data_IF_420762039240
#
_entry.id   IF_420762039240
#
_cell.length_a   1.000
_cell.length_b   1.000
_cell.length_c   1.000
_cell.angle_alpha   90.00
_cell.angle_beta   90.00
_cell.angle_gamma   90.00
#
_symmetry.space_group_name_H-M   'P 1'
#
loop_
_entity.id
_entity.type
_entity.pdbx_description
1 polymer ?
#
# COMPACT_ATOMS: atom_id res chain seq x y z
N UNK A 1 -9.72 -13.25 42.91
CA UNK A 1 -8.11 -12.72 43.12
C UNK A 1 -8.01 -12.05 41.59
N UNK A 2 -7.63 -10.44 41.37
CA UNK A 2 -7.21 -10.21 40.59
C UNK A 2 -6.42 -10.43 39.53
N UNK A 3 -5.99 -11.01 38.89
CA UNK A 3 -4.50 -10.77 38.18
C UNK A 3 -4.17 -9.87 37.43
N UNK A 4 -2.91 -9.42 37.85
CA UNK A 4 -2.75 -7.71 36.96
C UNK A 4 -2.56 -7.89 35.69
N UNK A 5 -3.16 -7.38 35.15
CA UNK A 5 -2.95 -7.02 33.82
C UNK A 5 -1.39 -6.65 33.69
N UNK A 6 -0.50 -6.91 33.19
CA UNK A 6 0.88 -6.73 32.35
C UNK A 6 0.34 -5.70 31.51
N UNK A 7 0.29 -4.31 31.44
CA UNK A 7 -0.05 -3.39 30.50
C UNK A 7 1.13 -3.55 29.01
N UNK A 8 0.42 -4.82 28.55
CA UNK A 8 1.65 -5.32 27.28
C UNK A 8 2.30 -3.42 26.51
N UNK A 9 3.32 -3.10 26.71
CA UNK A 9 4.06 -2.25 26.67
C UNK A 9 3.77 -1.66 25.11
N UNK A 10 3.68 -0.20 24.46
CA UNK A 10 3.06 0.10 23.51
C UNK A 10 4.56 -0.17 22.57
N UNK A 11 5.63 -0.26 22.96
CA UNK A 11 7.53 -0.61 22.35
C UNK A 11 6.95 -1.92 21.65
N UNK A 12 5.90 -3.23 21.84
CA UNK A 12 6.00 -4.15 21.28
C UNK A 12 5.62 -4.16 19.71
N UNK A 13 5.56 -4.69 18.75
CA UNK A 13 5.33 -4.89 17.40
C UNK A 13 4.12 -5.44 17.34
N UNK A 14 3.16 -4.86 16.61
CA UNK A 14 2.03 -5.24 16.64
C UNK A 14 2.06 -6.29 15.28
N UNK A 15 2.86 -6.11 14.28
CA UNK A 15 2.98 -7.25 13.49
C UNK A 15 4.19 -7.47 13.25
N UNK A 16 4.30 -9.18 12.98
CA UNK A 16 5.50 -9.71 12.72
C UNK A 16 5.43 -10.39 11.16
N UNK A 17 6.90 -10.60 10.81
CA UNK A 17 6.75 -11.08 8.96
C UNK A 17 6.17 -12.68 9.10
N UNK A 18 6.37 -13.26 10.70
CA UNK A 18 5.61 -14.18 10.82
C UNK A 18 4.48 -14.89 10.54
N UNK A 19 3.87 -14.03 11.28
CA UNK A 19 2.70 -13.40 11.07
C UNK A 19 2.07 -14.01 10.06
N UNK A 20 2.28 -13.05 8.71
CA UNK A 20 2.10 -12.38 7.32
C UNK A 20 2.22 -14.03 6.34
N UNK A 21 3.59 -14.73 6.77
CA UNK A 21 3.80 -16.43 6.36
C UNK A 21 2.57 -17.62 6.52
N UNK A 22 2.51 -17.02 7.99
CA UNK A 22 1.89 -18.19 8.11
C UNK A 22 -0.07 -17.93 7.68
N UNK A 23 -0.65 -17.01 7.88
CA UNK A 23 -1.65 -16.27 7.14
C UNK A 23 -1.29 -16.63 6.06
N UNK A 24 -0.58 -16.59 4.57
CA UNK A 24 -0.56 -17.20 3.41
C UNK A 24 -0.41 -18.91 3.33
N UNK A 25 0.57 -19.48 4.23
CA UNK A 25 0.25 -20.58 4.36
C UNK A 25 -0.97 -21.45 4.78
N UNK A 26 -2.14 -20.53 5.67
CA UNK A 26 -3.24 -21.47 5.87
C UNK A 26 -4.40 -21.05 5.01
N UNK A 27 -4.47 -19.67 3.91
CA UNK A 27 -5.24 -19.46 2.62
C UNK A 27 -4.44 -20.36 2.04
N UNK A 28 -3.77 -20.59 1.18
CA UNK A 28 -3.28 -21.79 -0.07
C UNK A 28 -3.21 -22.97 0.73
N UNK A 29 -3.52 -23.72 1.66
CA UNK A 29 -3.94 -25.01 2.38
C UNK A 29 -5.47 -25.00 2.58
N UNK A 30 -6.04 -24.12 1.92
CA UNK A 30 -7.44 -24.09 2.16
C UNK A 30 -8.39 -24.83 4.00
N UNK A 31 -7.37 -24.18 4.57
CA UNK A 31 -7.55 -24.73 6.26
C UNK A 31 -8.39 -24.17 6.92
N UNK A 32 -9.35 -24.77 7.49
CA UNK A 32 -10.56 -24.33 7.97
C UNK A 32 -10.41 -23.33 8.98
N UNK A 33 -9.34 -22.48 9.53
CA UNK A 33 -8.79 -21.53 9.93
C UNK A 33 -7.41 -20.91 9.68
N UNK A 34 -7.60 -19.52 10.31
CA UNK A 34 -6.37 -18.68 10.06
C UNK A 34 -6.26 -18.67 11.45
N UNK A 35 -4.88 -19.05 12.24
CA UNK A 35 -4.15 -18.57 13.11
C UNK A 35 -3.23 -17.03 13.38
N UNK A 36 -3.40 -16.78 14.07
CA UNK A 36 -2.85 -15.29 13.83
C UNK A 36 -2.05 -14.43 15.64
N UNK A 37 -1.51 -14.00 15.49
CA UNK A 37 -1.15 -12.93 16.93
C UNK A 37 -1.77 -12.19 17.60
N UNK A 38 -2.08 -11.75 18.25
CA UNK A 38 -2.92 -10.35 18.50
C UNK A 38 -1.76 -9.73 19.58
N UNK A 39 -2.15 -8.32 20.00
CA UNK A 39 -1.41 -7.97 20.53
C UNK A 39 -0.86 -7.75 21.76
N UNK A 40 -1.68 -8.37 22.45
CA UNK A 40 -1.27 -9.06 23.57
C UNK A 40 -0.08 -10.60 24.00
N UNK A 41 0.01 -11.11 22.68
CA UNK A 41 0.70 -12.11 22.36
C UNK A 41 -0.15 -13.04 22.06
N UNK A 42 -1.49 -13.48 22.92
CA UNK A 42 -2.39 -14.36 22.99
C UNK A 42 -2.82 -14.52 20.62
N UNK A 43 -3.10 -15.87 21.03
CA UNK A 43 -3.22 -16.47 19.30
C UNK A 43 -4.19 -16.52 19.24
N UNK A 44 -5.32 -15.93 18.14
CA UNK A 44 -6.63 -15.82 18.25
C UNK A 44 -7.11 -16.87 16.82
N UNK A 45 -7.62 -17.68 16.78
CA UNK A 45 -8.47 -18.81 15.70
C UNK A 45 -9.65 -17.80 14.71
N UNK A 46 -9.42 -17.41 13.42
CA UNK A 46 -10.95 -17.23 13.02
C UNK A 46 -10.97 -18.27 11.73
N UNK A 47 -12.30 -18.42 11.26
CA UNK A 47 -12.68 -19.62 10.45
C UNK A 47 -11.50 -18.77 9.16
N UNK A 48 -11.52 -19.40 8.26
CA UNK A 48 -10.57 -19.19 6.85
C UNK A 48 -11.62 -18.16 5.80
N UNK A 49 -11.40 -17.55 5.44
CA UNK A 49 -12.56 -16.62 4.75
C UNK A 49 -12.77 -17.50 3.42
N UNK A 50 -11.46 -18.19 2.54
CA UNK A 50 -11.34 -18.60 1.49
C UNK A 50 -11.99 -20.29 1.30
N UNK A 51 -12.15 -20.81 2.18
CA UNK A 51 -12.57 -22.61 1.85
C UNK A 51 -13.97 -22.02 1.23
N UNK A 52 -14.09 -22.54 0.13
CA UNK A 52 -15.18 -22.76 -0.47
C UNK A 52 -16.04 -21.29 -1.22
N UNK A 53 -15.10 -20.47 -0.97
CA UNK A 53 -15.26 -18.96 -2.05
C UNK A 53 -14.45 -19.90 -3.28
N UNK A 54 -15.15 -19.24 -4.60
CA UNK A 54 -14.30 -19.33 -5.69
C UNK A 54 -13.14 -18.18 -6.03
N UNK A 55 -12.18 -18.17 -6.26
CA UNK A 55 -11.01 -17.40 -6.52
C UNK A 55 -11.09 -16.59 -7.89
N UNK A 56 -12.16 -16.94 -8.72
CA UNK A 56 -12.16 -16.43 -9.92
C UNK A 56 -13.15 -15.11 -9.89
N UNK A 57 -12.39 -14.06 -10.65
CA UNK A 57 -12.63 -12.37 -10.57
C UNK A 57 -14.15 -11.90 -11.27
N UNK A 58 -14.82 -11.24 -10.22
CA UNK A 58 -16.24 -11.15 -10.56
C UNK A 58 -16.52 -11.02 -12.55
N UNK A 59 -17.58 -11.26 -13.15
CA UNK A 59 -17.36 -11.26 -14.76
C UNK A 59 -18.31 -9.87 -14.83
N UNK A 60 -17.42 -9.44 -15.89
CA UNK A 60 -18.19 -7.98 -16.24
C UNK A 60 -19.04 -7.69 -16.01
N UNK A 61 -19.25 -6.30 -15.47
CA UNK A 61 -20.32 -5.78 -15.17
C UNK A 61 -20.93 -5.85 -14.25
N UNK A 62 -20.60 -7.07 -13.18
CA UNK A 62 -21.35 -7.80 -12.49
C UNK A 62 -20.21 -7.23 -10.98
N UNK A 63 -21.41 -7.73 -10.01
CA UNK A 63 -21.15 -7.25 -9.06
C UNK A 63 -20.80 -8.91 -7.47
N UNK A 64 -19.24 -9.54 -6.65
CA UNK A 64 -19.50 -10.44 -5.84
C UNK A 64 -19.51 -9.80 -4.87
N UNK A 65 -19.73 -10.70 -3.47
CA UNK A 65 -18.98 -10.55 -2.71
C UNK A 65 -17.70 -11.43 -2.06
N UNK A 66 -17.21 -10.61 -1.62
CA UNK A 66 -15.86 -11.45 -0.87
C UNK A 66 -15.42 -11.50 0.38
N UNK A 67 -14.83 -12.20 0.95
CA UNK A 67 -13.88 -12.03 2.21
C UNK A 67 -12.33 -11.84 2.34
N UNK A 68 -11.96 -10.92 2.31
CA UNK A 68 -10.65 -10.66 2.18
C UNK A 68 -10.09 -10.18 4.10
N UNK A 69 -8.99 -10.46 3.62
CA UNK A 69 -7.89 -9.63 5.43
C UNK A 69 -7.79 -8.11 5.02
N UNK A 70 -8.43 -8.00 6.40
CA UNK A 70 -7.96 -6.26 7.13
C UNK A 70 -7.15 -6.38 7.70
N UNK A 71 -6.49 -5.04 7.78
CA UNK A 71 -5.39 -5.25 8.97
C UNK A 71 -5.82 -3.64 9.69
N UNK A 72 -5.70 -3.94 11.04
CA UNK A 72 -6.41 -3.05 12.14
C UNK A 72 -5.06 -2.08 12.72
N UNK A 73 -5.10 -0.79 12.01
CA UNK A 73 -4.13 0.20 12.68
C UNK A 73 -3.61 0.39 14.49
N UNK A 74 -2.58 0.68 15.43
CA UNK A 74 -2.65 0.28 16.55
C UNK A 74 -3.84 1.56 17.63
N UNK A 75 -3.89 2.76 16.77
CA UNK A 75 -5.24 3.75 17.15
C UNK A 75 -6.35 2.58 17.34
N UNK A 76 -7.21 2.00 16.33
CA UNK A 76 -8.20 1.31 16.34
C UNK A 76 -8.17 0.22 17.64
N UNK A 77 -6.90 -0.79 17.89
CA UNK A 77 -6.13 -0.97 18.51
C UNK A 77 -6.42 -0.72 20.21
N UNK A 78 -6.11 0.33 20.20
CA UNK A 78 -6.02 1.49 21.66
C UNK A 78 -7.55 1.65 21.69
N UNK A 79 -7.79 2.20 20.89
CA UNK A 79 -9.92 2.57 21.49
C UNK A 79 -10.34 0.90 21.68
N UNK A 80 -9.86 -0.17 21.14
CA UNK A 80 -10.85 -1.36 21.11
C UNK A 80 -10.07 -1.63 22.35
N UNK A 81 -8.79 -1.61 23.17
CA UNK A 81 -8.22 -1.92 24.27
C UNK A 81 -9.18 -0.85 25.69
N UNK A 82 -9.67 0.12 25.11
CA UNK A 82 -9.87 1.15 26.54
C UNK A 82 -11.39 0.50 26.87
N UNK A 83 -12.19 0.44 26.02
CA UNK A 83 -13.13 -0.49 26.01
C UNK A 83 -13.77 -1.34 26.64
N UNK A 84 -12.24 -2.31 26.38
CA UNK A 84 -12.03 -3.91 27.14
C UNK A 84 -13.12 -4.77 25.61
N UNK A 85 -12.46 -4.23 25.03
CA UNK A 85 -12.89 -5.10 23.25
C UNK A 85 -11.88 -5.49 22.65
N UNK A 86 -10.76 -6.07 23.52
CA UNK A 86 -9.48 -6.38 22.89
C UNK A 86 -10.16 -8.04 22.32
N UNK A 87 -10.63 -8.83 22.88
CA UNK A 87 -11.31 -10.05 22.55
C UNK A 87 -12.00 -9.85 21.32
N UNK A 88 -12.53 -9.10 20.83
CA UNK A 88 -13.48 -8.57 19.48
C UNK A 88 -12.24 -8.06 18.09
N UNK A 89 -11.50 -7.03 18.62
CA UNK A 89 -10.66 -6.13 17.59
C UNK A 89 -9.21 -6.01 17.79
N UNK A 90 -8.86 -7.18 16.71
CA UNK A 90 -7.67 -7.70 16.52
C UNK A 90 -6.61 -7.18 15.61
N UNK A 91 -5.49 -7.30 15.57
CA UNK A 91 -4.62 -6.69 14.29
C UNK A 91 -4.80 -7.24 12.81
N UNK A 92 -5.30 -8.16 13.13
CA UNK A 92 -6.54 -8.91 12.11
C UNK A 92 -7.88 -8.97 11.88
N UNK A 93 -8.81 -8.36 10.60
CA UNK A 93 -9.78 -8.83 11.05
C UNK A 93 -10.55 -9.40 9.71
N UNK A 94 -11.01 -10.12 9.57
CA UNK A 94 -12.01 -10.60 8.04
C UNK A 94 -13.15 -9.80 8.18
N UNK A 95 -12.84 -8.88 6.88
CA UNK A 95 -13.97 -7.96 6.41
C UNK A 95 -14.36 -8.43 5.19
N UNK A 96 -15.90 -8.33 5.15
CA UNK A 96 -16.63 -8.68 3.54
C UNK A 96 -17.21 -7.39 3.05
N UNK A 97 -16.44 -7.63 1.23
CA UNK A 97 -16.84 -5.98 0.76
C UNK A 97 -17.35 -6.21 -0.90
N UNK A 98 -17.92 -5.76 -1.09
CA UNK A 98 -18.52 -6.35 -2.51
C UNK A 98 -17.29 -5.80 -3.72
N UNK A 99 -17.08 -6.50 -4.42
CA UNK A 99 -16.09 -6.55 -5.25
C UNK A 99 -16.49 -6.79 -6.93
N UNK A 100 -16.17 -5.54 -7.67
CA UNK A 100 -17.19 -5.23 -9.17
C UNK A 100 -16.45 -5.70 -10.01
N UNK A 101 -16.83 -6.42 -10.79
CA UNK A 101 -15.88 -7.07 -11.96
C UNK A 101 -15.58 -5.59 -13.13
N UNK A 102 -14.98 -5.85 -14.17
CA UNK A 102 -14.47 -4.92 -14.87
C UNK A 102 -15.26 -4.47 -15.85
N UNK A 103 -15.48 -3.19 -16.11
CA UNK A 103 -16.45 -2.12 -16.60
C UNK A 103 -15.51 -1.95 -18.24
N UNK A 104 -14.62 -2.39 -18.12
CA UNK A 104 -14.31 -2.29 -20.24
C UNK A 104 -13.16 -3.27 -20.09
N UNK A 105 -12.75 -3.50 -21.35
CA UNK A 105 -12.10 -5.15 -21.91
C UNK A 105 -10.48 -4.69 -21.97
N UNK A 106 -9.74 -5.54 -21.69
CA UNK A 106 -8.51 -5.53 -21.83
C UNK A 106 -7.55 -4.67 -22.79
N UNK A 107 -8.29 -4.64 -24.04
CA UNK A 107 -7.88 -3.62 -25.21
C UNK A 107 -7.89 -2.13 -25.05
N UNK A 108 -8.95 -1.67 -24.22
CA UNK A 108 -9.36 -0.47 -23.81
C UNK A 108 -8.73 0.08 -22.37
N UNK A 109 -8.07 -0.77 -21.62
CA UNK A 109 -7.81 -0.73 -20.46
C UNK A 109 -6.09 -0.68 -20.54
N UNK A 110 -5.77 -1.02 -21.72
CA UNK A 110 -4.13 -0.98 -22.30
C UNK A 110 -3.63 -0.10 -22.88
N UNK A 111 -5.07 0.19 -23.82
CA UNK A 111 -4.95 1.88 -24.14
C UNK A 111 -5.13 3.01 -23.66
N UNK A 112 -5.94 2.79 -22.73
CA UNK A 112 -5.69 4.13 -21.78
C UNK A 112 -4.30 4.52 -20.86
N UNK A 113 -3.74 2.86 -20.26
CA UNK A 113 -2.68 2.48 -19.91
C UNK A 113 -1.39 3.09 -20.64
N UNK A 114 -1.45 3.04 -22.36
CA UNK A 114 0.05 3.37 -22.77
C UNK A 114 -0.26 4.97 -23.41
N UNK A 115 -1.82 5.34 -23.01
CA UNK A 115 -2.06 6.64 -23.63
C UNK A 115 -1.25 7.59 -22.10
N UNK A 116 -1.35 7.69 -20.44
CA UNK A 116 -1.16 7.98 -19.77
C UNK A 116 0.09 7.96 -19.47
N UNK A 117 0.98 6.57 -19.71
CA UNK A 117 2.55 6.44 -19.62
C UNK A 117 2.89 7.44 -20.78
N UNK A 118 2.49 7.52 -21.89
CA UNK A 118 2.87 8.75 -23.20
C UNK A 118 2.64 10.08 -22.55
N UNK A 119 1.68 10.24 -22.29
CA UNK A 119 1.62 11.62 -21.38
C UNK A 119 2.51 11.83 -19.81
N UNK A 120 2.55 11.15 -19.16
CA UNK A 120 3.38 11.01 -18.07
C UNK A 120 5.07 11.14 -18.37
N UNK A 121 5.18 10.55 -19.55
CA UNK A 121 6.44 10.68 -19.67
C UNK A 121 7.10 11.99 -20.61
N UNK A 122 6.19 12.66 -21.51
CA UNK A 122 6.19 14.05 -21.94
C UNK A 122 5.79 14.90 -21.17
N UNK A 123 5.49 14.56 -19.18
CA UNK A 123 5.73 15.74 -18.58
C UNK A 123 7.18 16.21 -17.95
N UNK A 124 7.64 17.10 -17.70
CA UNK A 124 9.08 17.56 -17.49
C UNK A 124 8.99 16.64 -16.12
N UNK A 125 8.01 16.87 -14.91
CA UNK A 125 7.80 16.00 -14.21
C UNK A 125 8.19 15.31 -13.74
N UNK A 126 8.22 14.21 -14.63
CA UNK A 126 8.80 12.89 -14.73
C UNK A 126 9.63 12.86 -14.91
N UNK A 127 10.23 13.66 -16.32
CA UNK A 127 11.85 13.30 -16.54
C UNK A 127 12.69 14.23 -15.16
N UNK A 128 12.14 14.90 -14.26
CA UNK A 128 12.61 15.72 -12.91
C UNK A 128 12.97 14.38 -12.08
N UNK A 129 11.93 13.33 -11.98
CA UNK A 129 11.15 12.26 -11.06
C UNK A 129 12.44 11.31 -11.42
N UNK A 130 12.42 11.05 -12.59
CA UNK A 130 13.47 10.01 -13.14
C UNK A 130 14.59 10.61 -12.42
N UNK A 131 15.40 11.51 -13.10
CA UNK A 131 16.69 12.02 -12.78
C UNK A 131 17.47 12.14 -11.30
N UNK A 132 15.83 12.65 -10.65
CA UNK A 132 16.12 12.43 -9.00
C UNK A 132 16.44 11.29 -8.27
N UNK A 133 15.30 10.25 -8.89
CA UNK A 133 15.85 9.16 -8.22
C UNK A 133 17.11 7.99 -8.83
N UNK A 134 17.34 8.31 -10.16
CA UNK A 134 18.76 7.95 -10.24
C UNK A 134 19.59 8.26 -9.19
N UNK A 135 19.98 9.56 -8.43
CA UNK A 135 20.68 10.12 -7.82
C UNK A 135 20.38 9.18 -6.44
N UNK A 136 19.10 9.24 -6.02
CA UNK A 136 18.85 9.46 -4.53
C UNK A 136 18.60 7.97 -3.95
N UNK A 137 17.74 7.04 -4.87
CA UNK A 137 17.73 5.69 -4.12
C UNK A 137 19.26 4.81 -4.47
N UNK A 138 18.73 3.95 -3.14
CA UNK A 138 19.84 2.99 -3.02
C UNK A 138 20.22 2.17 -4.48
N UNK A 139 20.97 1.58 -4.32
CA UNK A 139 21.91 0.95 -5.84
C UNK A 139 21.22 -0.93 -5.48
N UNK A 140 21.11 -1.18 -4.35
CA UNK A 140 21.01 -2.43 -3.86
C UNK A 140 18.92 -2.71 -4.04
N UNK A 141 18.21 -1.64 -4.35
CA UNK A 141 17.05 -2.64 -4.76
C UNK A 141 16.78 -3.28 -5.44
N UNK A 142 15.88 -4.34 -5.37
CA UNK A 142 16.20 -5.83 -6.51
C UNK A 142 14.33 -5.70 -6.74
N UNK A 143 13.62 -5.10 -5.98
CA UNK A 143 11.94 -5.15 -6.56
C UNK A 143 11.48 -3.83 -5.51
N UNK A 144 10.55 -3.37 -6.20
CA UNK A 144 8.95 -2.83 -5.61
C UNK A 144 7.71 -3.51 -5.23
N UNK A 145 7.48 -3.34 -4.22
CA UNK A 145 6.53 -3.76 -3.97
C UNK A 145 5.20 -2.44 -3.29
N UNK A 146 4.08 -2.66 -4.26
CA UNK A 146 3.51 -1.01 -4.14
C UNK A 146 1.89 -2.09 -3.55
N UNK A 147 1.44 -1.47 -2.82
CA UNK A 147 -0.24 -1.72 -2.66
C UNK A 147 -0.89 -0.61 -2.45
N UNK A 148 -2.16 -0.82 -2.63
CA UNK A 148 -3.41 -0.18 -3.11
C UNK A 148 -3.14 0.51 -3.93
N UNK A 149 -2.83 0.45 -5.50
CA UNK A 149 -2.68 1.55 -6.76
C UNK A 149 -3.78 1.41 -6.96
N UNK A 150 -4.72 0.60 -7.06
CA UNK A 150 -6.02 0.79 -7.83
C UNK A 150 -6.30 0.11 -9.18
N UNK A 151 -7.35 -0.18 -9.54
CA UNK A 151 -7.70 -1.22 -10.31
C UNK A 151 -7.76 0.09 -11.81
N UNK A 152 -7.44 -1.18 -12.92
CA UNK A 152 -7.31 -0.14 -14.26
C UNK A 152 -8.46 -1.04 -15.35
N UNK A 153 -9.46 -2.28 -14.74
CA UNK A 153 -10.41 -2.88 -15.17
C UNK A 153 -11.51 -1.87 -15.16
N UNK A 154 -11.60 -0.91 -14.21
CA UNK A 154 -12.84 0.27 -14.16
C UNK A 154 -12.70 1.46 -14.50
N UNK A 155 -13.74 1.73 -15.38
CA UNK A 155 -13.31 3.24 -15.85
C UNK A 155 -14.97 3.89 -16.06
N UNK A 156 -14.85 4.98 -14.68
CA UNK A 156 -16.24 6.14 -14.55
C UNK A 156 -16.16 6.97 -15.72
N UNK A 157 -16.75 6.35 -16.63
CA UNK A 157 -16.95 6.92 -18.13
C UNK A 157 -18.11 7.85 -17.57
N UNK A 158 -17.93 9.78 -18.05
CA UNK A 158 -19.03 10.58 -17.35
C UNK A 158 -18.94 10.47 -15.47
N UNK A 159 -18.45 10.30 -14.54
CA UNK A 159 -18.06 10.63 -13.17
C UNK A 159 -17.34 11.51 -12.79
N UNK A 160 -17.80 12.49 -12.01
CA UNK A 160 -16.51 13.38 -11.28
C UNK A 160 -15.57 12.01 -10.66
N UNK A 161 -15.85 10.70 -10.62
CA UNK A 161 -14.85 9.55 -10.27
C UNK A 161 -13.79 9.25 -11.24
N UNK A 162 -14.04 9.74 -12.40
CA UNK A 162 -13.51 9.13 -13.48
C UNK A 162 -11.80 9.76 -12.84
N UNK A 163 -12.04 10.46 -12.37
CA UNK A 163 -10.26 11.42 -11.80
C UNK A 163 -9.45 10.51 -10.74
N UNK A 164 -10.65 9.51 -10.02
CA UNK A 164 -9.74 8.16 -9.44
C UNK A 164 -8.99 7.66 -10.17
N UNK A 165 -9.60 6.76 -11.45
CA UNK A 165 -9.41 6.32 -12.56
C UNK A 165 -8.05 6.67 -13.12
N UNK A 166 -7.95 7.74 -13.48
CA UNK A 166 -6.54 8.62 -14.16
C UNK A 166 -5.48 8.23 -12.82
N UNK A 167 -5.72 8.27 -11.63
CA UNK A 167 -4.84 8.99 -10.59
C UNK A 167 -4.26 6.98 -10.60
N UNK A 168 -4.89 6.45 -10.82
CA UNK A 168 -4.68 4.82 -10.78
C UNK A 168 -3.49 4.54 -11.84
N UNK A 169 -4.01 4.81 -12.73
CA UNK A 169 -3.60 4.73 -14.04
C UNK A 169 -1.89 5.46 -14.16
N UNK A 170 -1.87 6.82 -13.82
CA UNK A 170 -0.81 7.62 -13.56
C UNK A 170 0.30 6.77 -12.38
N UNK A 171 -0.57 6.19 -11.24
CA UNK A 171 0.27 5.74 -10.06
C UNK A 171 1.71 4.51 -11.15
N UNK A 172 0.59 3.58 -11.92
CA UNK A 172 1.20 2.70 -12.61
C UNK A 172 2.58 3.16 -13.73
N UNK A 173 2.45 4.05 -14.25
CA UNK A 173 3.38 4.75 -15.00
C UNK A 173 4.49 5.40 -14.23
N UNK A 174 3.86 5.51 -12.87
CA UNK A 174 5.32 6.08 -12.04
C UNK A 174 6.17 4.69 -11.72
N UNK A 175 5.29 3.77 -11.11
CA UNK A 175 6.18 2.71 -10.80
C UNK A 175 6.93 2.20 -11.73
N UNK A 176 6.56 2.11 -13.47
CA UNK A 176 7.69 2.01 -14.50
C UNK A 176 8.64 2.93 -14.37
N UNK A 177 8.57 4.30 -14.25
CA UNK A 177 9.51 5.58 -13.85
C UNK A 177 10.86 5.08 -12.78
N UNK A 178 10.10 4.77 -11.93
CA UNK A 178 10.53 4.12 -10.37
C UNK A 178 11.65 3.30 -10.71
N UNK A 179 11.15 2.09 -11.64
CA UNK A 179 12.02 0.48 -12.16
C UNK A 179 12.86 1.56 -13.01
N UNK A 180 12.35 2.00 -14.23
CA UNK A 180 13.79 2.68 -15.10
C UNK A 180 14.84 3.40 -14.13
N UNK A 181 14.49 3.89 -13.39
CA UNK A 181 15.36 4.77 -12.79
C UNK A 181 16.85 4.22 -11.97
N UNK A 182 16.33 2.78 -11.38
CA UNK A 182 16.92 1.45 -10.55
C UNK A 182 17.74 0.96 -11.68
N UNK A 183 16.72 0.52 -12.93
CA UNK A 183 17.78 -0.23 -14.07
C UNK A 183 18.32 0.14 -14.60
N UNK A 184 18.46 1.47 -14.86
CA UNK A 184 19.54 2.46 -15.33
C UNK A 184 20.95 2.49 -14.84
N UNK A 185 20.92 1.97 -13.66
CA UNK A 185 22.12 2.23 -12.79
C UNK A 185 22.78 0.74 -13.14
N UNK A 186 21.73 -0.18 -13.20
CA UNK A 186 22.29 -2.16 -12.36
C UNK A 186 23.41 -1.73 -14.06
N UNK A 187 24.80 -2.61 -14.08
CA UNK A 187 25.12 -3.39 -14.78
C UNK A 187 24.69 -4.10 -16.10
N UNK A 188 24.99 -4.09 -17.08
CA UNK A 188 25.30 -5.29 -18.14
C UNK A 188 24.66 -6.49 -17.79
N UNK A 189 23.39 -7.58 -17.71
CA UNK A 189 23.36 -8.88 -17.55
C UNK A 189 22.95 -9.07 -15.90
N UNK A 190 22.63 -7.82 -15.27
CA UNK A 190 21.67 -7.53 -13.73
C UNK A 190 20.42 -7.88 -13.84
N UNK A 191 19.92 -8.72 -13.20
CA UNK A 191 18.58 -8.67 -12.99
C UNK A 191 17.67 -7.48 -12.67
N UNK A 192 16.67 -6.87 -13.48
CA UNK A 192 16.18 -6.11 -13.39
C UNK A 192 15.22 -6.21 -12.48
N UNK A 193 14.94 -4.42 -12.04
CA UNK A 193 14.13 -4.76 -10.45
C UNK A 193 12.89 -5.43 -11.36
N UNK A 194 11.69 -6.23 -10.04
CA UNK A 194 10.95 -6.35 -10.11
C UNK A 194 9.93 -5.52 -9.91
N UNK A 195 8.91 -5.34 -10.28
CA UNK A 195 7.30 -4.59 -9.82
C UNK A 195 6.60 -5.50 -9.55
N UNK A 196 6.04 -5.97 -7.88
CA UNK A 196 5.21 -6.27 -7.48
C UNK A 196 4.13 -5.17 -7.02
N UNK A 197 3.05 -5.93 -7.34
CA UNK A 197 1.78 -4.65 -6.98
C UNK A 197 0.48 -5.81 -6.52
N UNK A 198 -0.12 -5.62 -5.28
CA UNK A 198 -1.13 -6.27 -4.55
C UNK A 198 -1.92 -5.14 -4.92
N UNK A 199 -3.68 -5.36 -4.55
CA UNK A 199 -4.71 -4.72 -4.43
C UNK A 199 -5.96 -5.76 -4.38
N UNK A 200 -6.48 -5.99 -3.27
CA UNK A 200 -7.97 -6.69 -3.51
C UNK A 200 -9.03 -6.24 -4.68
N UNK A 201 -8.94 -5.11 -4.87
CA UNK A 201 -9.74 -4.91 -6.23
C UNK A 201 -9.68 -5.17 -7.34
N UNK A 202 -8.54 -5.87 -7.81
CA UNK A 202 -7.93 -6.39 -8.92
C UNK A 202 -9.09 -7.06 -9.82
N UNK A 203 -9.38 -6.63 -10.55
CA UNK A 203 -10.00 -7.46 -12.18
C UNK A 203 -9.39 -8.25 -12.67
N UNK A 204 -10.43 -9.19 -13.22
CA UNK A 204 -9.59 -10.12 -14.33
C UNK A 204 -8.79 -9.11 -15.43
N UNK A 205 -9.21 -8.10 -16.02
CA UNK A 205 -8.47 -7.39 -16.81
C UNK A 205 -7.15 -6.53 -16.54
N UNK A 206 -7.44 -6.21 -14.90
CA UNK A 206 -6.19 -6.09 -14.16
C UNK A 206 -4.87 -6.66 -14.30
N UNK A 207 -4.89 -8.06 -13.87
CA UNK A 207 -4.19 -8.72 -13.54
C UNK A 207 -3.70 -9.19 -15.16
N UNK A 208 -4.59 -9.50 -16.33
CA UNK A 208 -4.36 -9.43 -17.71
C UNK A 208 -3.11 -8.23 -17.86
N UNK A 209 -3.63 -7.21 -18.10
CA UNK A 209 -3.03 -6.14 -18.67
C UNK A 209 -1.61 -5.85 -18.06
N UNK A 210 -2.15 -5.68 -16.52
CA UNK A 210 -0.67 -4.88 -15.82
C UNK A 210 0.18 -6.35 -16.17
N UNK A 211 0.24 -7.31 -16.35
CA UNK A 211 1.08 -8.78 -16.32
C UNK A 211 1.74 -8.66 -17.67
N UNK A 212 0.83 -9.02 -18.43
CA UNK A 212 1.32 -9.00 -19.52
C UNK A 212 1.82 -8.11 -20.32
N UNK A 213 1.38 -6.97 -20.33
CA UNK A 213 1.27 -6.00 -21.43
C UNK A 213 2.48 -4.79 -20.68
N UNK A 214 2.73 -4.67 -19.55
CA UNK A 214 3.38 -4.04 -18.29
C UNK A 214 4.36 -4.35 -17.76
N UNK A 215 4.44 -5.75 -17.74
CA UNK A 215 5.27 -6.49 -17.07
C UNK A 215 5.32 -6.48 -15.44
N UNK A 216 4.24 -6.13 -14.75
CA UNK A 216 3.93 -5.96 -13.32
C UNK A 216 4.02 -7.77 -12.68
N UNK A 217 4.54 -7.60 -11.83
CA UNK A 217 4.44 -9.19 -11.10
C UNK A 217 2.91 -9.19 -10.20
N UNK A 218 1.67 -9.70 -10.11
CA UNK A 218 0.44 -9.31 -9.67
C UNK A 218 0.61 -10.39 -8.36
N UNK A 219 0.32 -10.00 -7.03
CA UNK A 219 0.02 -10.54 -6.21
C UNK A 219 -1.25 -10.74 -6.06
N UNK A 220 -1.83 -12.03 -5.19
CA UNK A 220 -2.76 -12.26 -5.07
C UNK A 220 -3.59 -11.55 -3.88
N UNK A 221 -4.89 -10.66 -4.35
CA UNK A 221 -5.06 -9.41 -3.36
C UNK A 221 -5.61 -10.03 -2.09
N UNK A 222 -5.91 -10.86 -1.73
CA UNK A 222 -6.32 -11.76 -0.51
C UNK A 222 -5.53 -12.12 0.75
N UNK A 223 -4.21 -11.82 0.68
CA UNK A 223 -3.90 -12.05 1.73
C UNK A 223 -2.80 -11.11 1.77
N UNK A 224 -1.78 -11.23 3.21
CA UNK A 224 -0.99 -11.31 3.61
C UNK A 224 0.92 -10.96 3.01
N UNK A 225 0.88 -11.59 1.31
CA UNK A 225 2.22 -11.81 0.58
C UNK A 225 2.84 -10.81 0.32
N UNK A 226 2.41 -9.85 0.04
CA UNK A 226 3.49 -8.37 -0.54
C UNK A 226 4.08 -7.97 1.29
N UNK A 227 3.68 -8.13 1.79
CA UNK A 227 3.75 -7.99 3.43
C UNK A 227 5.32 -9.06 3.56
N UNK A 228 4.92 -10.20 3.33
CA UNK A 228 5.66 -11.08 3.55
C UNK A 228 7.26 -11.03 2.60
N UNK A 229 6.98 -10.06 1.71
CA UNK A 229 7.80 -10.15 0.57
C UNK A 229 8.94 -8.73 0.88
N UNK A 230 8.74 -7.83 1.61
CA UNK A 230 9.44 -6.72 1.81
C UNK A 230 10.71 -7.06 2.76
N UNK A 231 11.75 -6.77 2.68
CA UNK A 231 12.95 -6.47 2.86
C UNK A 231 13.75 -5.55 2.91
N UNK A 232 14.76 -5.47 3.62
CA UNK A 232 15.94 -4.26 3.52
C UNK A 232 16.63 -3.91 1.33
N UNK A 233 16.03 -4.76 0.61
CA UNK A 233 16.56 -4.23 -0.71
C UNK A 233 14.84 -3.97 -1.35
N UNK A 234 14.17 -3.89 -0.46
CA UNK A 234 12.75 -3.41 -1.18
C UNK A 234 12.25 -2.21 -0.97
N UNK A 235 11.98 -1.60 -2.44
CA UNK A 235 10.83 -0.10 -2.00
C UNK A 235 9.66 0.06 -2.02
N UNK A 236 8.86 0.29 -0.98
CA UNK A 236 7.14 0.16 -0.66
C UNK A 236 7.09 1.21 -1.13
N UNK A 237 5.48 1.31 -2.14
CA UNK A 237 5.06 2.39 -2.41
C UNK A 237 3.45 1.99 -2.23
N UNK A 238 2.64 3.34 -1.72
CA UNK A 238 1.32 2.91 -1.16
C UNK A 238 1.14 4.60 -1.29
N UNK A 239 0.01 4.98 -2.09
CA UNK A 239 -0.15 6.39 -2.11
C UNK A 239 -1.44 6.63 -1.28
N UNK A 240 -2.51 5.86 -1.57
CA UNK A 240 -3.56 5.81 -0.69
C UNK A 240 -4.80 4.72 0.02
N UNK A 241 -3.64 3.91 1.25
CA UNK A 241 -3.83 2.84 1.58
C UNK A 241 -4.79 3.11 2.43
N UNK A 242 -6.04 2.02 2.68
CA UNK A 242 -7.23 2.35 3.34
C UNK A 242 -6.96 1.38 4.55
N UNK A 243 -5.75 0.58 4.79
CA UNK A 243 -5.30 -0.02 5.91
C UNK A 243 -3.84 0.90 6.34
N UNK A 244 -3.25 0.55 7.70
CA UNK A 244 -1.90 0.56 8.21
C UNK A 244 -0.82 0.39 7.55
N UNK A 245 -0.61 0.80 6.56
CA UNK A 245 0.70 0.41 5.46
C UNK A 245 1.83 0.41 6.42
N UNK A 246 1.96 2.17 6.76
CA UNK A 246 3.43 2.50 7.48
C UNK A 246 3.30 1.89 8.42
N UNK A 247 2.26 1.32 9.87
CA UNK A 247 2.78 0.74 10.93
C UNK A 247 3.16 -0.52 10.30
N UNK A 248 2.50 -1.04 9.64
CA UNK A 248 3.08 -2.67 9.04
C UNK A 248 4.29 -2.44 8.61
N UNK A 249 4.71 -1.48 8.28
CA UNK A 249 6.24 -1.69 7.52
C UNK A 249 7.12 -1.34 8.88
N UNK A 250 6.45 -0.56 9.43
CA UNK A 250 7.47 -0.20 10.87
C UNK A 250 7.84 -1.53 11.58
N UNK A 251 6.91 -2.37 11.70
CA UNK A 251 6.88 -3.85 12.70
C UNK A 251 7.94 -4.53 11.40
N UNK A 252 7.21 -4.86 10.20
CA UNK A 252 8.24 -5.89 9.95
C UNK A 252 9.85 -6.24 9.22
N UNK A 253 9.97 -4.65 8.97
CA UNK A 253 10.47 -4.92 7.84
C UNK A 253 11.55 -3.53 7.94
N UNK A 254 12.83 -3.29 7.07
CA UNK A 254 13.43 -1.56 6.82
C UNK A 254 13.73 -1.72 5.49
N UNK A 255 12.88 -1.40 4.72
CA UNK A 255 13.10 -1.45 3.48
C UNK A 255 14.28 -0.38 3.02
N UNK A 256 14.96 -0.30 1.91
CA UNK A 256 15.59 0.47 1.73
C UNK A 256 14.89 2.03 0.94
N UNK A 257 13.53 2.19 0.48
CA UNK A 257 13.39 3.18 0.31
C UNK A 257 12.15 3.15 0.72
N UNK A 258 10.80 4.28 1.06
CA UNK A 258 9.27 4.05 0.77
C UNK A 258 9.17 5.51 0.71
N UNK A 259 7.79 5.61 -0.74
CA UNK A 259 7.20 6.47 -1.16
C UNK A 259 5.50 6.53 -0.36
N UNK A 260 4.76 7.60 -0.28
CA UNK A 260 3.46 7.20 0.44
C UNK A 260 3.24 8.89 1.02
N UNK A 261 2.19 9.15 0.53
CA UNK A 261 1.51 10.82 1.04
C UNK A 261 1.75 11.39 2.18
N UNK A 262 1.66 11.90 2.30
CA UNK A 262 2.14 12.95 4.01
C UNK A 262 1.06 13.18 4.56
N UNK A 263 0.54 12.26 5.60
CA UNK A 263 -0.26 12.34 7.12
C UNK A 263 0.42 12.32 8.13
N UNK A 264 1.05 13.00 8.50
CA UNK A 264 1.56 13.62 9.98
C UNK A 264 0.35 13.86 10.46
N UNK A 265 1.03 13.45 12.21
CA UNK A 265 -0.12 13.96 13.44
C UNK A 265 -0.83 15.23 13.48
N UNK A 266 -0.21 16.26 13.14
CA UNK A 266 -0.97 17.57 13.11
C UNK A 266 -1.68 17.66 11.62
N UNK A 267 -1.61 17.56 10.58
CA UNK A 267 -2.54 17.51 9.93
C UNK A 267 -3.60 16.32 9.85
N UNK A 268 -3.88 15.15 10.27
CA UNK A 268 -4.14 14.47 10.90
C UNK A 268 -5.13 15.15 11.80
N UNK A 269 -4.98 16.19 12.68
CA UNK A 269 -5.79 16.60 14.16
C UNK A 269 -6.73 17.75 13.29
N UNK A 270 -6.09 18.23 12.62
CA UNK A 270 -6.62 19.03 11.95
C UNK A 270 -8.12 18.69 10.84
N UNK A 271 -7.87 17.53 10.14
CA UNK A 271 -9.04 17.20 9.82
C UNK A 271 -10.43 17.18 10.47
N UNK A 272 -11.54 17.40 9.84
CA UNK A 272 -13.19 16.81 10.04
C UNK A 272 -12.81 15.57 10.72
N UNK A 273 -13.79 15.42 12.00
CA UNK A 273 -14.39 14.29 12.23
C UNK A 273 -14.63 13.09 11.66
N UNK A 274 -14.98 13.43 10.60
CA UNK A 274 -15.45 12.38 9.30
C UNK A 274 -14.83 11.97 8.95
N UNK A 275 -13.78 13.18 8.47
CA UNK A 275 -12.30 12.47 7.42
C UNK A 275 -10.96 11.58 8.10
N UNK A 276 -11.03 12.02 10.01
CA UNK A 276 -10.62 11.28 10.48
C UNK A 276 -11.10 9.82 11.07
N UNK A 277 -11.91 9.57 10.86
CA UNK A 277 -12.44 8.41 10.68
C UNK A 277 -11.84 6.96 9.59
N UNK A 278 -11.85 8.03 8.31
CA UNK A 278 -11.45 7.38 7.41
C UNK A 278 -10.00 7.20 6.87
N UNK A 279 -8.95 8.00 7.66
CA UNK A 279 -7.81 8.14 7.09
C UNK A 279 -7.11 6.67 8.36
N UNK A 280 -6.85 5.73 7.55
CA UNK A 280 -6.80 4.20 7.88
C UNK A 280 -4.89 4.37 8.28
N UNK A 281 -4.20 5.11 7.32
CA UNK A 281 -2.69 5.06 7.51
C UNK A 281 -2.21 6.13 8.10
N UNK A 282 -1.81 6.60 9.53
CA UNK A 282 -1.61 8.06 10.18
C UNK A 282 -0.11 7.62 10.89
N UNK A 283 0.41 8.59 10.94
CA UNK A 283 1.93 8.85 11.35
C UNK A 283 1.91 8.10 13.02
N UNK A 284 2.26 7.60 13.13
CA UNK A 284 1.93 7.07 14.69
C UNK A 284 3.50 7.46 15.38
N UNK A 285 3.81 7.02 16.79
CA UNK A 285 5.28 7.27 17.17
C UNK A 285 6.22 6.03 16.76
N UNK A 286 5.37 4.86 16.51
CA UNK A 286 6.18 4.06 15.90
C UNK A 286 6.57 3.98 14.53
N UNK A 287 6.15 4.64 13.67
CA UNK A 287 6.08 5.16 12.47
C UNK A 287 7.43 6.19 12.59
N UNK A 288 7.32 7.38 13.57
CA UNK A 288 8.17 8.22 13.50
C UNK A 288 9.45 7.47 14.47
N UNK A 289 9.58 6.59 15.11
CA UNK A 289 10.77 6.23 15.51
C UNK A 289 11.44 5.16 14.11
N UNK A 290 10.72 4.51 13.53
CA UNK A 290 11.18 4.12 12.41
C UNK A 290 11.97 5.40 11.06
N UNK A 291 11.17 6.13 11.30
CA UNK A 291 11.57 7.33 9.97
C UNK A 291 12.71 7.96 10.67
N UNK A 292 13.01 7.84 11.81
CA UNK A 292 14.45 8.44 12.17
C UNK A 292 15.72 7.68 11.25
N UNK A 293 15.21 6.45 11.15
CA UNK A 293 16.63 5.71 10.22
C UNK A 293 16.81 5.96 8.83
N UNK A 294 15.36 7.29 7.92
CA UNK A 294 15.47 7.55 6.76
C UNK A 294 15.56 9.05 6.38
N UNK A 295 15.98 9.34 5.36
CA UNK A 295 16.67 10.74 5.41
C UNK A 295 14.76 10.98 4.12
N UNK A 296 14.03 11.87 4.62
CA UNK A 296 13.21 12.94 3.47
C UNK A 296 13.57 12.91 2.98
N UNK A 297 13.01 12.99 1.61
CA UNK A 297 13.84 13.37 0.27
C UNK A 297 13.08 14.30 -0.52
N UNK A 298 12.93 15.28 -0.75
CA UNK A 298 12.32 16.44 -1.74
C UNK A 298 12.18 16.08 -3.04
N UNK A 299 11.17 15.57 -3.44
CA UNK A 299 10.91 15.68 -5.17
C UNK A 299 10.41 16.78 -5.85
N UNK A 300 11.41 17.38 -6.98
CA UNK A 300 11.05 18.04 -7.38
C UNK A 300 9.70 18.25 -8.31
N UNK A 301 8.75 18.64 -8.33
CA UNK A 301 7.06 18.40 -8.58
C UNK A 301 6.05 18.32 -7.46
N UNK A 302 6.82 17.48 -6.29
CA UNK A 302 5.82 17.15 -5.18
C UNK A 302 5.50 18.40 -4.48
N UNK A 303 5.09 19.66 -4.69
CA UNK A 303 4.63 21.07 -4.08
C UNK A 303 3.84 21.04 -3.33
N UNK A 304 4.17 20.61 -2.13
CA UNK A 304 2.79 21.34 -0.32
C UNK A 304 2.38 22.59 -0.66
N UNK A 305 0.99 22.86 -1.95
CA UNK A 305 1.07 24.35 -1.26
C UNK A 305 0.50 24.36 -0.08
N UNK A 306 1.06 25.38 0.86
CA UNK A 306 0.50 25.70 1.95
C UNK A 306 -1.01 25.97 1.72
N UNK A 307 -2.08 24.90 1.27
CA UNK A 307 -3.03 25.03 1.56
C UNK A 307 -3.60 24.87 3.30
N UNK A 308 -4.32 25.87 3.79
CA UNK A 308 -5.32 25.76 4.87
C UNK A 308 -5.96 24.29 4.39
N UNK A 309 -5.75 23.11 4.88
CA UNK A 309 -6.50 22.03 4.97
C UNK A 309 -7.98 22.08 5.44
N UNK A 310 -8.24 23.38 5.83
CA UNK A 310 -9.70 23.51 6.55
C UNK A 310 -11.00 24.06 5.50
N UNK A 311 -10.69 24.46 4.52
CA UNK A 311 -12.09 24.79 3.68
C UNK A 311 -11.96 24.04 2.14
N UNK A 312 -11.70 23.08 1.77
CA UNK A 312 -12.55 22.62 0.96
C UNK A 312 -13.00 21.11 0.72
N UNK A 313 -14.35 20.88 0.41
CA UNK A 313 -14.26 19.20 0.45
C UNK A 313 -13.15 18.54 -0.55
N UNK A 314 -13.11 17.52 -0.80
CA UNK A 314 -11.94 17.19 -1.41
C UNK A 314 -11.41 17.37 -2.66
N UNK A 315 -10.66 18.29 -2.51
CA UNK A 315 -10.50 19.26 -3.69
C UNK A 315 -9.86 18.81 -5.21
N UNK A 316 -10.22 18.75 -5.99
CA UNK A 316 -9.84 17.90 -7.40
C UNK A 316 -8.89 18.22 -7.63
N UNK A 317 -7.61 18.86 -6.85
CA UNK A 317 -6.10 19.28 -6.98
C UNK A 317 -5.23 17.76 -6.51
N UNK A 318 -5.65 17.05 -5.62
CA UNK A 318 -5.11 15.72 -5.51
C UNK A 318 -5.57 14.58 -6.41
N UNK A 319 -5.70 14.69 -7.34
CA UNK A 319 -6.25 13.94 -8.44
C UNK A 319 -5.92 14.31 -9.54
N UNK A 320 -5.42 16.10 -9.97
CA UNK A 320 -4.42 16.63 -10.99
C UNK A 320 -2.91 15.60 -11.07
N UNK A 321 -2.61 15.91 -9.50
CA UNK A 321 -1.03 14.79 -9.81
C UNK A 321 -1.21 14.02 -8.74
N UNK A 322 -0.75 12.74 -9.14
CA UNK A 322 -0.82 11.57 -7.96
C UNK A 322 0.04 12.05 -6.74
N UNK A 323 1.38 12.28 -7.06
CA UNK A 323 2.58 13.35 -6.21
C UNK A 323 1.97 14.32 -5.08
N UNK A 324 0.92 14.55 -5.57
CA UNK A 324 0.64 15.66 -4.37
C UNK A 324 0.79 15.61 -2.83
N UNK A 325 1.81 16.12 -2.45
CA UNK A 325 1.71 15.61 -0.83
C UNK A 325 3.29 14.29 -0.19
N UNK A 326 2.83 13.27 -1.63
CA UNK A 326 3.80 12.33 -1.34
C UNK A 326 5.23 12.72 -1.00
N UNK A 327 5.64 12.07 -0.05
CA UNK A 327 7.46 12.24 0.51
C UNK A 327 8.02 10.92 0.23
N UNK A 328 9.14 11.05 0.02
CA UNK A 328 10.40 10.09 -0.16
C UNK A 328 11.01 10.06 1.35
N UNK A 329 11.23 8.31 1.44
CA UNK A 329 12.14 8.54 2.58
C UNK A 329 13.21 6.90 1.75
N UNK A 330 14.45 7.61 2.08
CA UNK A 330 15.64 6.81 1.81
C UNK A 330 15.86 6.77 2.77
N UNK A 331 16.69 5.51 2.95
CA UNK A 331 17.65 4.75 4.85
C UNK A 331 18.52 5.18 4.29
N UNK A 332 19.18 5.87 5.74
CA UNK A 332 20.12 6.47 5.74
C UNK A 332 21.70 5.55 5.82
N UNK A 333 22.48 5.50 4.93
CA UNK A 333 23.78 4.91 4.78
C UNK A 333 24.36 4.79 6.11
N UNK A 334 24.66 3.07 6.83
CA UNK A 334 25.46 3.39 7.85
C UNK A 334 26.53 3.53 7.60
N UNK A 335 27.31 5.07 7.84
CA UNK A 335 28.56 5.24 7.55
C UNK A 335 28.98 4.30 8.35
N UNK A 336 29.88 3.48 8.30
CA UNK A 336 30.93 2.28 8.90
C UNK A 336 31.80 3.54 9.15
N UNK A 337 31.36 3.51 10.39
CA UNK A 337 32.44 3.89 11.83
C UNK A 337 33.70 3.01 11.21
N UNK A 338 34.82 3.25 10.33
CA UNK A 338 36.25 2.45 10.72
C UNK A 338 36.98 2.78 12.01
#
# INVERSE_FOLDING_TARGET
MATSQNSVGDDQPIYAKQDFLNIEAELERAGSHIEYRGRAGWYFKKANPLPGQSLDDAAPNSMIVRNYIEFVGERALNVATANGWDQWLTPMVISTKPIHGPNIDTHTAATYMTNEILDWESNPICTNLYNTLKVILPANIDKIVAFGIGRIGNVHLNSPDRLFDVQSFREYAYLLTVAKALNDRKAAGEEQVAIYVQDPTYTSVCKEVLSRDFGFHIIGGYGARGFAMVDENTLVAGHHPNFPLREIIADIARPAAMCWPFWGKYEFDRLPTRNKIIAADIETDRVRAMLEEYQDVPIPGTRSKNTTLGQSEWNIAWLEEPFYDSKWYVRKSKVSSY
#
